data_IF_521968392874
#
_entry.id   IF_521968392874
#
_cell.length_a   1.000
_cell.length_b   1.000
_cell.length_c   1.000
_cell.angle_alpha   90.00
_cell.angle_beta   90.00
_cell.angle_gamma   90.00
#
_symmetry.space_group_name_H-M   'P 1'
#
loop_
_entity.id
_entity.type
_entity.pdbx_description
1 polymer ?
#
# COMPACT_ATOMS: atom_id res chain seq x y z
N UNK A 1 -4.18 12.77 -2.69
CA UNK A 1 -3.45 12.20 -1.21
C UNK A 1 -1.92 11.36 -1.85
N UNK A 2 -0.99 11.55 -1.86
CA UNK A 2 0.65 11.33 -2.67
C UNK A 2 1.61 11.31 -2.02
N UNK A 3 2.38 10.15 -1.22
CA UNK A 3 3.83 10.13 -0.54
C UNK A 3 4.52 9.14 -1.54
N UNK A 4 6.02 9.68 -0.96
CA UNK A 4 7.03 8.93 -1.72
C UNK A 4 8.35 8.76 -0.93
N UNK A 5 8.96 8.05 -1.05
CA UNK A 5 10.25 7.04 -0.68
C UNK A 5 11.45 7.33 -1.69
N UNK A 6 12.69 6.92 -1.69
CA UNK A 6 13.33 6.72 -2.30
C UNK A 6 13.45 5.88 -3.79
N UNK A 7 12.76 4.97 -3.70
CA UNK A 7 12.64 4.15 -4.35
C UNK A 7 11.02 3.61 -4.99
N UNK A 8 9.87 4.63 -4.25
CA UNK A 8 8.38 4.21 -4.51
C UNK A 8 7.50 5.45 -3.97
N UNK A 9 6.72 5.72 -5.12
CA UNK A 9 5.71 6.49 -5.09
C UNK A 9 4.68 5.91 -4.87
N UNK A 10 3.56 5.90 -3.81
CA UNK A 10 2.16 5.68 -3.69
C UNK A 10 1.40 6.77 -3.71
N UNK A 11 -0.05 6.49 -4.37
CA UNK A 11 -1.06 7.47 -4.82
C UNK A 11 -2.70 6.90 -4.47
N UNK A 12 -3.39 7.82 -4.79
CA UNK A 12 -4.75 7.41 -4.75
C UNK A 12 -5.20 7.74 -6.15
N UNK A 13 -5.71 6.16 -6.88
CA UNK A 13 -6.33 6.16 -8.08
C UNK A 13 -7.38 4.97 -8.20
N UNK A 14 -8.77 5.64 -7.34
CA UNK A 14 -9.64 4.71 -6.84
C UNK A 14 -8.93 3.41 -6.31
N UNK A 15 -8.02 2.80 -6.90
CA UNK A 15 -6.96 1.85 -5.53
C UNK A 15 -6.04 2.23 -5.47
N UNK A 16 -5.18 1.82 -4.32
CA UNK A 16 -3.78 1.66 -4.57
C UNK A 16 -2.73 1.93 -5.21
N UNK A 17 -2.99 2.99 -5.92
CA UNK A 17 -1.86 3.45 -6.80
C UNK A 17 -0.06 3.38 -6.50
N UNK A 18 0.58 2.73 -7.31
CA UNK A 18 2.10 2.70 -7.06
C UNK A 18 2.94 3.04 -8.16
N UNK A 19 4.12 3.93 -8.27
CA UNK A 19 5.24 4.05 -9.59
C UNK A 19 6.48 3.48 -8.52
N UNK A 20 6.90 2.56 -9.17
CA UNK A 20 8.44 1.92 -8.68
C UNK A 20 9.48 3.10 -9.53
N UNK A 21 9.77 3.63 -8.74
CA UNK A 21 11.07 5.21 -9.35
C UNK A 21 12.69 4.13 -9.79
N UNK A 22 13.11 3.22 -9.22
CA UNK A 22 13.98 2.44 -9.54
C UNK A 22 13.61 1.88 -10.58
N UNK A 23 13.06 2.07 -11.59
CA UNK A 23 12.71 0.95 -13.03
C UNK A 23 12.30 1.84 -13.41
N UNK A 24 11.71 1.96 -14.97
CA UNK A 24 11.04 2.30 -15.75
C UNK A 24 9.63 2.91 -15.16
N UNK A 25 9.34 4.31 -14.80
CA UNK A 25 8.34 4.83 -14.45
C UNK A 25 7.07 4.69 -14.65
N UNK A 26 6.39 3.85 -13.94
CA UNK A 26 5.10 2.97 -14.69
C UNK A 26 4.14 3.19 -13.46
N UNK A 27 2.89 3.68 -13.91
CA UNK A 27 1.70 3.70 -12.76
C UNK A 27 0.93 2.16 -12.61
N UNK A 28 1.45 1.59 -11.75
CA UNK A 28 0.51 0.58 -11.21
C UNK A 28 -0.39 0.39 -10.07
N UNK A 29 -1.58 -0.54 -10.04
CA UNK A 29 -2.22 -0.05 -9.05
C UNK A 29 -2.85 -1.83 -9.25
N UNK A 30 -2.92 -2.11 -7.17
CA UNK A 30 -2.83 -2.51 -5.87
C UNK A 30 -4.18 -2.67 -6.34
N UNK A 31 -5.39 -3.84 -6.85
CA UNK A 31 -6.57 -3.24 -6.78
C UNK A 31 -7.29 -3.87 -5.74
N UNK A 32 -8.42 -4.00 -5.70
CA UNK A 32 -9.50 -4.58 -4.57
C UNK A 32 -9.20 -4.49 -3.15
N UNK A 33 -8.81 -2.98 -2.89
CA UNK A 33 -8.73 -2.15 -1.33
C UNK A 33 -8.53 -0.59 -1.80
N UNK A 34 -9.24 0.18 -1.35
CA UNK A 34 -9.47 1.73 -1.38
C UNK A 34 -8.14 2.28 -0.34
N UNK A 35 -7.22 3.42 -0.91
CA UNK A 35 -6.98 4.06 0.24
C UNK A 35 -7.71 5.42 0.25
N UNK A 36 -7.87 5.60 2.00
CA UNK A 36 -7.85 6.76 2.57
C UNK A 36 -8.31 7.93 1.74
N UNK A 37 -9.11 8.87 1.78
CA UNK A 37 -9.40 10.47 0.69
C UNK A 37 -7.96 11.09 1.83
N UNK A 38 -7.32 10.80 3.04
CA UNK A 38 -6.61 11.80 3.64
C UNK A 38 -5.17 10.41 3.13
N UNK A 39 -4.46 11.44 4.18
CA UNK A 39 -2.95 10.71 3.99
C UNK A 39 -3.23 8.97 4.90
N UNK A 40 -3.15 7.92 4.07
CA UNK A 40 -3.69 6.64 4.66
C UNK A 40 -2.80 5.45 4.25
N UNK A 41 -1.55 5.66 3.32
CA UNK A 41 -0.59 4.73 2.39
C UNK A 41 0.59 5.45 3.04
N UNK A 42 1.45 4.67 3.74
CA UNK A 42 2.85 4.89 4.02
C UNK A 42 3.68 4.10 3.54
N UNK A 43 4.60 4.65 2.93
CA UNK A 43 6.03 3.81 2.13
C UNK A 43 6.96 3.85 3.85
N UNK A 44 7.01 2.66 4.49
CA UNK A 44 8.29 3.33 5.56
C UNK A 44 8.88 2.21 5.86
N UNK A 45 9.80 2.25 6.82
CA UNK A 45 10.78 0.93 7.19
C UNK A 45 10.92 -0.41 6.15
N UNK A 46 11.17 -0.24 4.70
CA UNK A 46 10.82 -1.08 3.67
C UNK A 46 9.48 -1.45 3.43
N UNK A 47 8.66 -1.38 4.13
CA UNK A 47 7.14 -1.86 4.09
C UNK A 47 6.18 -0.49 3.26
N UNK A 48 5.53 -1.31 2.96
CA UNK A 48 4.21 -0.08 2.40
C UNK A 48 3.10 -0.24 3.68
N UNK A 49 2.43 0.51 4.34
CA UNK A 49 1.28 0.28 5.68
C UNK A 49 0.01 1.22 4.75
N UNK A 50 -0.95 0.54 5.30
CA UNK A 50 -2.27 1.30 4.49
C UNK A 50 -3.40 0.40 5.32
N UNK A 51 -3.40 1.62 6.89
CA UNK A 51 -4.64 0.82 7.66
C UNK A 51 -6.25 1.05 7.20
N UNK A 52 -6.97 0.27 7.29
CA UNK A 52 -8.31 0.44 7.18
C UNK A 52 -9.22 2.06 6.98
N UNK A 53 -9.73 2.12 5.87
CA UNK A 53 -10.12 3.63 5.54
C UNK A 53 -11.64 3.56 5.12
N UNK A 54 -11.90 2.48 5.09
CA UNK A 54 -13.72 2.26 4.78
C UNK A 54 -14.62 2.42 5.37
N UNK A 55 -14.25 2.57 6.66
CA UNK A 55 -15.18 2.81 7.78
C UNK A 55 -16.05 3.73 8.12
N UNK A 56 -14.75 5.06 7.21
CA UNK A 56 -15.63 6.35 6.88
C UNK A 56 -16.47 6.97 5.78
N UNK A 57 -16.59 5.53 4.91
CA UNK A 57 -16.78 5.70 3.52
C UNK A 57 -17.50 5.02 2.75
N UNK A 58 -18.90 4.99 2.62
CA UNK A 58 -19.83 4.25 1.33
C UNK A 58 -18.83 4.02 0.51
N UNK A 59 -18.28 2.77 0.31
CA UNK A 59 -17.33 2.33 -0.57
C UNK A 59 -18.15 0.43 -1.23
N UNK A 60 -17.93 1.06 -2.15
CA UNK A 60 -18.25 -0.94 -3.08
C UNK A 60 -16.97 -1.62 -2.82
N UNK A 61 -15.96 -1.55 -2.20
CA UNK A 61 -14.75 -2.42 -2.24
C UNK A 61 -15.12 -3.24 -1.63
N UNK A 62 -15.28 -4.23 -1.41
CA UNK A 62 -15.49 -5.78 -0.90
C UNK A 62 -13.93 -5.81 0.47
N UNK A 63 -12.87 -5.48 -0.45
CA UNK A 63 -11.43 -5.44 0.84
C UNK A 63 -11.68 -4.35 1.81
N UNK A 64 -12.07 -4.65 2.98
CA UNK A 64 -12.07 -3.77 4.35
C UNK A 64 -11.31 -4.16 5.04
N UNK A 65 -10.19 -4.08 5.25
CA UNK A 65 -8.73 -4.36 5.83
C UNK A 65 -8.05 -3.01 5.60
N UNK A 66 -6.41 -3.60 6.80
CA UNK A 66 -5.50 -3.02 7.01
C UNK A 66 -4.54 -4.10 6.54
N UNK A 67 -3.67 -3.46 5.04
CA UNK A 67 -2.61 -4.53 4.70
C UNK A 67 -1.18 -4.04 5.07
N UNK A 68 -0.38 -4.87 5.17
CA UNK A 68 0.88 -4.39 5.06
C UNK A 68 1.57 -4.90 3.65
N UNK A 69 2.32 -4.40 2.67
CA UNK A 69 3.06 -4.54 1.22
C UNK A 69 4.64 -5.00 1.69
N UNK A 70 5.00 -6.32 1.84
CA UNK A 70 6.30 -6.47 2.23
C UNK A 70 7.48 -6.61 0.29
N UNK A 71 8.33 -6.42 0.01
CA UNK A 71 9.25 -6.51 -1.21
C UNK A 71 9.25 -7.48 -0.91
N UNK A 72 9.73 -8.05 -1.90
CA UNK A 72 9.79 -9.78 -1.63
C UNK A 72 11.44 -10.36 -1.65
N UNK A 73 12.15 -9.21 -1.46
CA UNK A 73 13.35 -9.43 -0.94
C UNK A 73 13.52 -9.48 0.35
N UNK A 74 12.79 -8.75 1.35
CA UNK A 74 12.57 -8.39 2.53
C UNK A 74 11.44 -9.81 2.89
N UNK A 75 10.55 -10.59 2.63
CA UNK A 75 9.67 -11.28 2.75
C UNK A 75 11.01 -12.30 3.59
N UNK A 76 12.25 -12.41 2.49
CA UNK A 76 12.76 -13.61 2.38
C UNK A 76 13.95 -13.99 3.84
N UNK A 77 14.02 -12.62 4.53
CA UNK A 77 14.52 -12.49 5.59
C UNK A 77 13.86 -12.42 7.12
N UNK A 78 12.63 -12.69 6.52
CA UNK A 78 11.86 -12.22 7.92
C UNK A 78 11.20 -13.41 8.46
N UNK A 79 11.53 -14.36 9.67
CA UNK A 79 11.04 -15.60 10.18
C UNK A 79 9.78 -15.48 9.97
N UNK A 80 8.90 -16.38 10.02
CA UNK A 80 7.28 -16.47 9.80
C UNK A 80 6.55 -15.66 11.07
N UNK A 81 5.65 -15.24 10.64
CA UNK A 81 5.05 -14.26 11.56
C UNK A 81 4.32 -15.79 12.50
N UNK A 82 4.74 -16.02 14.20
CA UNK A 82 4.29 -16.88 14.76
C UNK A 82 2.76 -16.11 15.00
N UNK A 83 1.84 -16.82 14.55
CA UNK A 83 0.48 -16.30 14.76
C UNK A 83 -0.21 -16.14 16.05
N UNK A 84 -0.58 -15.91 17.01
CA UNK A 84 -1.34 -16.26 18.62
C UNK A 84 -2.69 -16.73 17.65
#
# INVERSE_FOLDING_TARGET
MLLVSTYLMVFRSATLGYVDLSRRPQTENYGGIRPGCWINVLPAGGLVLMPDATDRCTCSYLVKASIGLAPCAALSRTPPATGN
#
